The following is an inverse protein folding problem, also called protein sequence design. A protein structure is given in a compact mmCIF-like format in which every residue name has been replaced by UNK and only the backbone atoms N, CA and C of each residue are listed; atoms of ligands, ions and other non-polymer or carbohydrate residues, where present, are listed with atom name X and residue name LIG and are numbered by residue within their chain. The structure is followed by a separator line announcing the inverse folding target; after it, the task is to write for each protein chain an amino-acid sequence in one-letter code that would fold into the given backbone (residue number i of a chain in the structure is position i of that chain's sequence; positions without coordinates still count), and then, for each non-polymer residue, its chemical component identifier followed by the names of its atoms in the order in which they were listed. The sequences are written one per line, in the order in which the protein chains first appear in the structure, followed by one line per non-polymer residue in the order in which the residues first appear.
data_IF_074968852284
#
_entry.id   IF_074968852284
#
_cell.length_a   1.000
_cell.length_b   1.000
_cell.length_c   1.000
_cell.angle_alpha   90.00
_cell.angle_beta   90.00
_cell.angle_gamma   90.00
#
_symmetry.space_group_name_H-M   'P 1'
#
loop_
_entity.id
_entity.type
_entity.pdbx_description
1 polymer ?
#
# COMPACT_ATOMS: atom_id res chain seq x y z
N UNK A 1 -19.99 7.92 -8.18
CA UNK A 1 -18.83 7.94 -8.52
C UNK A 1 -18.41 6.54 -8.93
N UNK A 2 -18.12 5.97 -10.19
CA UNK A 2 -17.89 3.93 -10.35
C UNK A 2 -16.32 4.20 -9.92
N UNK A 3 -15.98 3.15 -8.94
CA UNK A 3 -15.21 2.81 -8.77
C UNK A 3 -13.96 2.85 -10.13
N UNK A 4 -12.59 2.87 -10.12
CA UNK A 4 -11.56 2.59 -10.53
C UNK A 4 -11.19 1.54 -10.54
N UNK A 5 -10.70 1.38 -9.64
CA UNK A 5 -10.08 0.10 -8.79
C UNK A 5 -11.12 -1.04 -8.33
N UNK A 6 -11.75 -2.24 -7.86
CA UNK A 6 -12.37 -2.63 -7.13
C UNK A 6 -11.79 -4.18 -7.11
N UNK A 7 -11.95 -4.30 -5.95
CA UNK A 7 -11.19 -5.49 -5.22
C UNK A 7 -12.31 -6.20 -4.32
N UNK A 8 -12.80 -7.65 -4.57
CA UNK A 8 -14.28 -8.10 -3.87
C UNK A 8 -13.37 -9.68 -3.71
N UNK A 9 -13.99 -9.92 -2.35
CA UNK A 9 -13.26 -10.92 -1.76
C UNK A 9 -11.70 -11.87 -1.97
N UNK A 10 -10.89 -10.59 -2.10
CA UNK A 10 -9.58 -11.29 -2.92
C UNK A 10 -9.11 -12.36 -1.43
N UNK A 11 -8.93 -13.62 -1.92
CA UNK A 11 -8.53 -14.31 -1.37
C UNK A 11 -6.79 -14.77 -1.98
N UNK A 12 -5.90 -15.26 -1.55
CA UNK A 12 -4.05 -15.60 -2.02
C UNK A 12 -4.06 -16.47 -1.45
N UNK A 13 -3.48 -17.96 -1.87
CA UNK A 13 -2.11 -18.46 -0.93
C UNK A 13 -1.36 -19.20 -2.47
N UNK A 14 0.17 -19.21 -1.06
CA UNK A 14 0.98 -19.16 -1.88
C UNK A 14 1.63 -20.36 -1.74
N UNK A 15 2.74 -20.94 -2.64
CA UNK A 15 3.31 -22.25 -2.43
C UNK A 15 4.51 -21.68 -1.22
N UNK A 16 4.42 -22.55 -0.06
CA UNK A 16 5.31 -22.23 0.90
C UNK A 16 5.55 -24.26 0.96
N UNK A 17 6.85 -23.72 1.06
CA UNK A 17 7.46 -25.46 1.81
C UNK A 17 7.12 -26.66 0.89
N UNK A 18 6.14 -26.10 -0.52
CA UNK A 18 5.60 -27.02 -1.27
C UNK A 18 4.02 -27.24 -0.81
N UNK A 19 3.44 -26.75 -0.17
CA UNK A 19 2.11 -26.52 0.44
C UNK A 19 1.54 -25.03 0.04
N UNK A 20 0.42 -25.01 -0.46
CA UNK A 20 -0.54 -23.91 -0.90
C UNK A 20 -1.27 -23.44 1.12
N UNK A 21 -0.07 -21.95 1.55
CA UNK A 21 -0.71 -21.72 2.88
C UNK A 21 -1.45 -19.82 2.28
N UNK A 22 -2.25 -19.92 2.51
CA UNK A 22 -3.24 -19.00 2.37
C UNK A 22 -2.52 -17.42 3.19
N UNK A 23 -2.66 -16.05 2.16
CA UNK A 23 -1.68 -15.23 2.79
C UNK A 23 -2.81 -13.72 2.62
N UNK A 24 -3.75 -13.96 1.95
CA UNK A 24 -4.85 -13.34 1.81
C UNK A 24 -6.22 -13.84 2.21
N UNK A 25 -7.15 -12.67 3.03
CA UNK A 25 -8.39 -13.77 3.61
C UNK A 25 -9.32 -12.74 3.70
N UNK A 26 -9.94 -12.83 2.68
CA UNK A 26 -11.27 -11.95 1.97
C UNK A 26 -11.09 -10.61 1.74
N UNK A 27 -10.23 -10.07 1.29
CA UNK A 27 -10.00 -8.47 1.36
C UNK A 27 -10.86 -7.99 0.28
N UNK A 28 -11.25 -7.06 0.57
CA UNK A 28 -12.45 -6.43 -0.31
C UNK A 28 -11.54 -4.83 -0.29
N UNK A 29 -11.75 -4.07 -1.15
CA UNK A 29 -11.11 -2.59 -1.05
C UNK A 29 -12.09 -2.20 -2.51
N UNK A 30 -11.84 -0.66 -2.71
CA UNK A 30 -12.41 0.11 -4.00
C UNK A 30 -11.30 1.36 -3.57
N UNK A 31 -11.44 1.87 -5.03
CA UNK A 31 -10.46 3.57 -5.07
C UNK A 31 -11.56 3.67 -6.21
N UNK A 32 -11.61 5.19 -6.22
CA UNK A 32 -12.30 6.15 -6.98
C UNK A 32 -10.97 7.01 -7.76
N UNK A 33 -11.51 7.21 -8.97
CA UNK A 33 -10.51 7.90 -9.85
C UNK A 33 -10.16 9.16 -9.39
N UNK A 34 -8.45 9.49 -9.17
CA UNK A 34 -7.96 10.40 -8.30
C UNK A 34 -7.53 10.15 -6.51
N UNK A 35 -8.72 9.36 -6.38
CA UNK A 35 -8.49 9.34 -4.85
C UNK A 35 -7.77 8.55 -4.58
N UNK A 36 -6.70 8.74 -3.21
CA UNK A 36 -6.13 8.55 -2.63
C UNK A 36 -6.41 7.24 -1.23
N UNK A 37 -6.29 6.31 -1.28
CA UNK A 37 -6.57 5.14 -0.36
C UNK A 37 -5.20 4.67 0.38
N UNK A 38 -5.27 4.19 1.65
CA UNK A 38 -3.81 4.12 2.63
C UNK A 38 -4.30 2.51 2.69
N UNK A 39 -3.35 1.79 2.74
CA UNK A 39 -3.79 0.55 3.22
C UNK A 39 -2.17 0.24 4.09
N UNK A 40 -2.96 0.13 5.70
CA UNK A 40 -1.69 0.43 6.54
C UNK A 40 -1.73 -1.22 7.22
N UNK A 41 -0.90 -0.81 8.29
CA UNK A 41 -1.14 -2.36 9.57
C UNK A 41 0.65 -3.31 9.07
N UNK A 42 0.88 -4.22 10.20
CA UNK A 42 2.13 -4.41 10.92
C UNK A 42 3.04 -4.90 9.52
N UNK A 43 4.24 -5.65 9.79
CA UNK A 43 4.52 -6.23 8.83
C UNK A 43 4.47 -7.92 8.54
N UNK A 44 4.07 -8.51 7.47
CA UNK A 44 3.59 -9.72 7.43
C UNK A 44 2.05 -9.62 7.02
N UNK A 45 1.33 -8.53 7.27
CA UNK A 45 -0.55 -8.36 7.18
C UNK A 45 -0.66 -8.32 5.83
N UNK A 46 0.11 -8.68 4.84
CA UNK A 46 -0.76 -8.98 3.48
C UNK A 46 -0.83 -7.67 2.59
N UNK A 47 -0.40 -6.50 2.78
CA UNK A 47 -0.49 -4.86 2.16
C UNK A 47 0.10 -5.50 1.02
N UNK A 48 1.44 -5.82 0.88
CA UNK A 48 2.55 -5.91 -0.63
C UNK A 48 1.96 -7.72 -1.41
N UNK A 49 1.04 -7.91 -0.84
CA UNK A 49 0.52 -9.17 -1.40
C UNK A 49 -0.50 -8.57 -2.30
N UNK A 50 -1.27 -7.36 -1.43
CA UNK A 50 -2.49 -7.44 -2.15
C UNK A 50 -1.70 -6.01 -3.43
N UNK A 51 -1.58 -5.25 -3.08
CA UNK A 51 -0.74 -4.47 -4.23
C UNK A 51 -0.24 -5.39 -5.38
N UNK A 52 0.21 -6.59 -5.17
CA UNK A 52 0.72 -7.83 -6.10
C UNK A 52 0.18 -8.52 -6.91
N UNK A 53 -1.23 -8.76 -5.74
CA UNK A 53 -2.36 -9.21 -6.61
C UNK A 53 -2.92 -8.22 -7.93
N UNK A 54 -3.09 -6.81 -7.57
CA UNK A 54 -3.93 -6.16 -8.10
C UNK A 54 -2.76 -5.58 -9.22
N UNK A 55 -1.40 -5.50 -9.33
CA UNK A 55 -0.44 -5.93 -10.33
C UNK A 55 -0.51 -6.68 -10.98
N UNK A 56 -0.63 -7.67 -10.51
CA UNK A 56 -0.98 -9.54 -11.29
C UNK A 56 0.66 -9.71 -11.68
N UNK A 57 1.34 -9.62 -10.48
CA UNK A 57 2.69 -10.12 -9.98
C UNK A 57 2.77 -10.65 -9.15
N UNK A 58 2.09 -11.81 -8.72
CA UNK A 58 1.82 -12.51 -7.57
C UNK A 58 3.23 -13.58 -7.57
N UNK A 59 3.45 -13.85 -7.15
CA UNK A 59 4.39 -15.20 -7.15
C UNK A 59 4.01 -16.47 -8.25
N UNK A 60 4.92 -17.11 -8.51
CA UNK A 60 4.31 -17.96 -9.73
C UNK A 60 4.16 -19.42 -8.82
N UNK A 61 2.96 -20.05 -9.02
CA UNK A 61 2.22 -21.00 -8.48
C UNK A 61 1.10 -20.65 -7.31
N UNK A 62 1.39 -19.14 -7.71
CA UNK A 62 0.30 -18.95 -6.52
C UNK A 62 -0.80 -19.09 -7.00
N UNK A 63 -2.37 -19.15 -5.97
CA UNK A 63 -3.58 -18.87 -6.37
C UNK A 63 -4.54 -17.80 -6.17
N UNK A 64 -5.21 -17.55 -7.09
CA UNK A 64 -5.86 -16.06 -5.97
C UNK A 64 -7.41 -16.19 -6.89
N UNK A 65 -8.40 -16.46 -5.64
CA UNK A 65 -10.17 -16.46 -5.55
C UNK A 65 -10.66 -15.10 -5.47
N UNK A 66 -11.63 -14.73 -5.71
CA UNK A 66 -12.46 -13.49 -5.79
C UNK A 66 -12.00 -13.00 -6.94
N UNK A 67 -12.46 -11.31 -6.90
CA UNK A 67 -12.27 -10.41 -8.73
C UNK A 67 -11.97 -9.19 -8.38
N UNK A 68 -11.17 -9.28 -9.03
CA UNK A 68 -10.05 -7.60 -9.22
C UNK A 68 -10.65 -6.79 -10.74
N UNK A 69 -11.22 -5.59 -10.58
CA UNK A 69 -11.50 -5.27 -11.61
C UNK A 69 -11.07 -3.93 -11.68
N UNK A 70 -10.71 -3.53 -13.20
CA UNK A 70 -10.08 -1.92 -13.26
C UNK A 70 -10.80 -1.41 -14.39
N UNK A 71 -11.83 -0.32 -14.14
CA UNK A 71 -12.30 0.51 -15.20
C UNK A 71 -13.30 -0.97 -15.35
N UNK A 72 -14.15 -1.31 -14.67
CA UNK A 72 -15.23 -2.54 -14.97
C UNK A 72 -14.44 -3.37 -15.53
N UNK A 73 -13.35 -3.48 -15.96
CA UNK A 73 -12.94 -4.95 -17.34
C UNK A 73 -12.46 -5.70 -15.98
N UNK A 74 -12.50 -7.09 -15.56
CA UNK A 74 -11.76 -8.44 -15.15
C UNK A 74 -9.98 -8.40 -15.49
N UNK A 75 -9.41 -8.16 -14.25
CA UNK A 75 -8.10 -7.91 -14.49
C UNK A 75 -7.55 -9.27 -15.07
N UNK A 76 -8.03 -10.46 -14.44
CA UNK A 76 -7.31 -11.93 -14.31
C UNK A 76 -7.78 -12.49 -15.71
N UNK A 77 -9.04 -11.75 -16.71
CA UNK A 77 -8.98 -12.50 -17.88
C UNK A 77 -8.15 -11.73 -18.75
N UNK A 78 -7.52 -10.56 -18.61
CA UNK A 78 -6.73 -9.53 -19.91
C UNK A 78 -5.47 -10.72 -20.12
N UNK A 79 -5.50 -10.43 -21.45
CA UNK A 79 -4.23 -11.25 -21.94
C UNK A 79 -3.74 -10.20 -23.02
N UNK A 80 -2.54 -10.42 -23.77
CA UNK A 80 -1.91 -10.04 -24.89
C UNK A 80 -1.89 -8.49 -25.16
N UNK A 81 -3.17 -8.00 -25.91
CA UNK A 81 -2.69 -6.15 -25.81
C UNK A 81 -3.73 -5.48 -24.49
N UNK A 82 -4.67 -6.30 -24.11
CA UNK A 82 -5.22 -5.75 -22.98
C UNK A 82 -4.74 -6.00 -21.47
N UNK A 83 -3.93 -6.76 -21.75
CA UNK A 83 -2.77 -6.68 -20.09
C UNK A 83 -1.80 -5.78 -20.50
N UNK A 84 -1.14 -5.21 -21.74
CA UNK A 84 -0.22 -4.88 -21.98
C UNK A 84 -0.75 -2.92 -21.93
N UNK A 85 -2.07 -2.75 -22.29
CA UNK A 85 -2.77 -1.19 -21.64
C UNK A 85 -2.88 -1.59 -20.48
N UNK A 86 -3.42 -2.61 -19.57
CA UNK A 86 -3.86 -2.41 -18.16
C UNK A 86 -2.31 -1.95 -17.40
N UNK A 87 -0.80 -2.71 -17.71
CA UNK A 87 0.58 -2.59 -17.47
C UNK A 87 0.88 -0.93 -17.41
N UNK A 88 0.39 -0.46 -18.67
CA UNK A 88 0.58 0.93 -18.68
C UNK A 88 -0.16 1.97 -17.79
N UNK A 89 -1.68 1.49 -17.55
CA UNK A 89 -2.64 2.48 -16.99
C UNK A 89 -2.22 2.02 -15.17
N UNK A 90 -1.58 1.03 -14.58
CA UNK A 90 -1.21 0.88 -13.43
C UNK A 90 0.31 0.68 -12.95
N UNK A 91 0.84 1.40 -12.72
CA UNK A 91 2.10 1.54 -11.86
C UNK A 91 2.25 1.08 -10.69
N UNK A 92 3.42 0.22 -10.18
CA UNK A 92 3.92 0.06 -9.33
C UNK A 92 5.10 0.66 -8.82
N UNK A 93 5.33 1.26 -7.56
CA UNK A 93 6.34 2.03 -6.91
C UNK A 93 7.14 0.60 -5.58
N UNK A 94 7.97 0.39 -5.69
CA UNK A 94 8.79 -0.70 -4.96
C UNK A 94 9.32 -0.22 -3.68
N UNK A 95 9.32 -1.31 -2.52
CA UNK A 95 9.68 -0.66 -1.14
C UNK A 95 11.49 -0.71 -1.61
N UNK A 96 11.94 -1.21 -2.32
CA UNK A 96 13.79 -1.64 -2.45
C UNK A 96 13.48 -0.98 -3.96
N UNK A 97 14.44 0.05 -4.04
CA UNK A 97 14.31 0.69 -5.57
C UNK A 97 15.35 0.05 -6.38
N UNK A 98 16.53 -0.50 -5.34
CA UNK A 98 17.57 -1.23 -5.83
C UNK A 98 17.27 -2.93 -5.92
N UNK A 99 16.15 -3.24 -5.65
CA UNK A 99 15.51 -4.70 -5.89
C UNK A 99 15.01 -4.79 -7.35
N UNK A 100 14.94 -3.71 -7.90
CA UNK A 100 13.58 -3.70 -9.10
C UNK A 100 14.33 -2.79 -10.53
N UNK A 101 15.45 -2.34 -10.61
CA UNK A 101 16.62 -2.09 -11.17
C UNK A 101 17.77 -2.60 -11.80
N UNK A 102 18.11 -2.70 -13.34
CA UNK A 102 19.51 -3.72 -13.61
C UNK A 102 20.42 -2.87 -13.27
N UNK A 103 21.39 -3.49 -12.10
CA UNK A 103 22.43 -2.62 -12.00
C UNK A 103 23.54 -2.33 -13.28
N UNK A 104 24.05 -3.29 -14.12
CA UNK A 104 24.39 -3.19 -15.25
C UNK A 104 24.13 -2.17 -16.65
N UNK A 105 22.27 -1.77 -16.00
CA UNK A 105 21.97 -0.87 -16.49
C UNK A 105 22.35 0.75 -16.66
N UNK A 106 22.36 1.49 -17.49
CA UNK A 106 21.81 2.80 -17.30
C UNK A 106 20.85 3.03 -17.05
N UNK A 107 20.19 4.23 -15.70
CA UNK A 107 19.13 5.31 -15.60
C UNK A 107 18.52 5.39 -16.78
N UNK A 108 18.82 6.00 -17.95
CA UNK A 108 18.14 6.12 -19.29
C UNK A 108 17.68 5.26 -20.05
N UNK A 109 18.49 3.69 -20.16
CA UNK A 109 18.13 2.55 -20.74
C UNK A 109 17.41 1.71 -20.10
N UNK A 110 17.17 1.51 -18.49
CA UNK A 110 15.61 1.59 -17.62
C UNK A 110 14.37 2.74 -18.12
N UNK A 111 14.54 3.63 -17.75
CA UNK A 111 13.62 4.79 -18.24
C UNK A 111 12.89 4.85 -19.36
N UNK A 112 13.77 4.75 -20.00
CA UNK A 112 13.61 4.42 -21.75
C UNK A 112 12.67 2.73 -22.30
N UNK A 113 13.21 2.01 -21.52
CA UNK A 113 12.54 1.14 -21.98
C UNK A 113 11.16 0.25 -21.82
N UNK A 114 10.30 1.23 -20.20
CA UNK A 114 9.54 0.91 -19.67
C UNK A 114 8.35 1.86 -20.92
N UNK A 115 9.05 3.10 -21.32
CA UNK A 115 7.82 3.11 -22.21
C UNK A 115 7.88 2.80 -23.39
N UNK A 116 8.78 2.48 -23.95
CA UNK A 116 8.62 1.79 -25.34
C UNK A 116 8.11 0.73 -25.27
N UNK A 117 8.61 -0.03 -24.09
CA UNK A 117 7.64 -1.44 -24.13
C UNK A 117 6.13 -1.68 -24.19
N UNK A 118 5.51 -0.53 -23.56
CA UNK A 118 4.39 -0.22 -23.16
C UNK A 118 3.20 0.48 -23.79
N UNK A 119 4.02 1.91 -24.51
CA UNK A 119 3.66 2.87 -25.24
C UNK A 119 3.77 3.24 -27.13
N UNK A 120 5.11 2.10 -27.35
CA UNK A 120 5.33 1.82 -28.35
C UNK A 120 5.90 3.35 -29.26
N UNK A 121 6.68 4.05 -28.33
CA UNK A 121 7.36 5.22 -28.51
C UNK A 121 8.47 5.16 -28.86
N UNK A 122 8.84 5.95 -30.10
CA UNK A 122 10.61 5.93 -29.98
C UNK A 122 11.96 6.14 -29.07
N UNK A 123 12.99 5.60 -29.39
CA UNK A 123 13.76 5.89 -28.36
C UNK A 123 14.51 7.01 -28.29
N UNK A 124 14.56 7.93 -29.28
CA UNK A 124 15.06 9.38 -29.01
C UNK A 124 13.76 10.30 -28.47
N UNK A 125 12.51 9.98 -28.66
CA UNK A 125 10.92 10.70 -27.82
C UNK A 125 11.21 10.26 -26.58
N UNK A 126 11.54 8.91 -26.48
CA UNK A 126 11.08 8.35 -25.19
C UNK A 126 12.63 9.24 -24.03
N UNK A 127 13.90 8.93 -24.59
CA UNK A 127 14.82 9.96 -23.92
C UNK A 127 14.21 11.26 -23.65
N UNK A 128 13.89 11.81 -24.46
CA UNK A 128 12.73 13.52 -23.82
C UNK A 128 12.03 13.25 -23.04
N UNK A 129 11.30 12.80 -23.19
CA UNK A 129 10.21 12.62 -21.90
C UNK A 129 11.04 11.73 -20.76
N UNK A 130 12.04 11.02 -20.69
CA UNK A 130 12.87 10.97 -19.49
C UNK A 130 13.55 11.78 -18.53
N UNK A 131 13.84 12.92 -19.76
CA UNK A 131 14.58 14.16 -19.15
C UNK A 131 13.63 14.77 -18.07
N UNK A 132 12.56 14.77 -19.37
CA UNK A 132 11.28 16.27 -18.16
C UNK A 132 10.88 15.40 -17.10
N UNK A 133 10.77 13.89 -17.49
CA UNK A 133 10.19 13.46 -16.21
C UNK A 133 11.09 13.49 -14.54
N UNK A 134 12.22 13.51 -15.08
CA UNK A 134 13.44 13.48 -14.01
C UNK A 134 13.22 14.77 -13.60
N UNK A 135 12.79 15.92 -14.06
CA UNK A 135 12.97 17.27 -14.10
C UNK A 135 11.70 17.24 -12.89
N UNK A 136 10.21 16.76 -13.03
CA UNK A 136 9.12 16.61 -12.73
C UNK A 136 9.42 16.03 -11.06
N UNK A 137 10.08 15.24 -10.63
CA UNK A 137 10.56 14.93 -9.52
C UNK A 137 11.84 15.46 -9.00
N UNK A 138 12.28 16.74 -9.54
CA UNK A 138 13.18 17.44 -8.63
C UNK A 138 14.90 17.11 -9.10
N UNK A 139 15.04 16.27 -10.24
CA UNK A 139 16.18 15.92 -10.59
C UNK A 139 17.03 17.00 -11.77
N UNK A 140 18.04 17.31 -11.32
CA UNK A 140 18.85 18.56 -12.16
C UNK A 140 19.44 17.40 -12.87
N UNK A 141 19.79 18.12 -14.34
CA UNK A 141 20.82 18.00 -15.46
C UNK A 141 20.52 16.19 -15.65
N UNK A 142 18.99 16.21 -16.01
CA UNK A 142 18.57 14.94 -16.56
C UNK A 142 19.15 14.17 -17.74
N UNK A 143 19.39 14.90 -18.81
CA UNK A 143 20.58 14.03 -19.87
C UNK A 143 21.82 13.38 -19.00
N UNK A 144 22.63 14.69 -17.87
CA UNK A 144 23.79 13.55 -17.59
C UNK A 144 23.21 12.58 -16.45
N UNK A 145 21.96 12.58 -15.90
CA UNK A 145 21.58 11.54 -15.02
C UNK A 145 21.26 10.40 -15.97
N UNK A 146 20.97 10.22 -17.10
CA UNK A 146 20.12 9.62 -17.86
C UNK A 146 21.25 8.49 -18.40
N UNK A 147 23.03 8.99 -18.20
CA UNK A 147 23.97 8.07 -18.58
C UNK A 147 24.23 7.31 -17.44
N UNK A 148 24.41 7.84 -15.85
CA UNK A 148 24.29 6.87 -14.52
C UNK A 148 24.18 5.48 -14.71
N UNK A 149 24.53 4.57 -13.66
CA UNK A 149 24.34 3.39 -13.20
C UNK A 149 23.49 3.71 -12.12
N UNK A 150 22.79 2.64 -11.40
CA UNK A 150 21.94 2.67 -10.54
C UNK A 150 22.60 3.10 -8.82
N UNK A 151 24.00 2.45 -9.08
CA UNK A 151 25.12 2.60 -7.91
C UNK A 151 25.68 3.63 -7.85
N UNK A 152 25.76 4.46 -8.86
CA UNK A 152 26.25 6.09 -8.65
C UNK A 152 25.10 6.83 -7.80
N UNK A 153 23.82 6.34 -7.62
CA UNK A 153 23.16 8.05 -6.97
C UNK A 153 22.66 7.00 -5.14
N UNK A 154 22.50 7.90 -4.89
CA UNK A 154 21.89 8.21 -3.20
C UNK A 154 19.91 7.22 -3.58
N UNK A 155 19.92 6.47 -2.35
CA UNK A 155 19.32 5.73 -2.26
C UNK A 155 17.36 6.98 -2.40
N UNK A 156 17.71 8.04 -2.10
CA UNK A 156 16.69 9.39 -2.14
C UNK A 156 16.28 9.72 -3.94
N UNK A 157 17.71 9.72 -3.91
CA UNK A 157 17.91 9.93 -5.93
C UNK A 157 17.60 8.95 -6.52
N UNK A 158 17.59 7.05 -6.25
CA UNK A 158 17.15 6.26 -7.44
C UNK A 158 15.82 6.13 -7.26
N UNK A 159 15.33 6.56 -6.00
CA UNK A 159 13.80 6.32 -5.73
C UNK A 159 12.45 7.23 -6.58
N UNK A 160 13.20 8.30 -6.68
CA UNK A 160 13.06 9.96 -7.38
C UNK A 160 12.55 9.49 -9.05
N UNK A 161 14.15 8.75 -9.19
CA UNK A 161 14.17 7.68 -10.40
C UNK A 161 13.30 6.55 -10.71
N UNK A 162 12.54 6.01 -9.92
CA UNK A 162 12.15 5.08 -9.94
C UNK A 162 10.46 5.69 -10.12
N UNK A 163 10.00 6.71 -9.36
CA UNK A 163 8.73 7.39 -9.24
C UNK A 163 8.96 8.24 -10.79
N UNK A 164 9.67 8.65 -11.25
CA UNK A 164 9.69 9.50 -12.43
C UNK A 164 9.69 8.55 -13.61
N UNK A 165 10.09 7.48 -13.82
CA UNK A 165 10.13 6.12 -14.65
C UNK A 165 8.15 5.39 -14.13
N UNK A 166 7.72 5.74 -13.59
CA UNK A 166 6.38 5.28 -13.34
C UNK A 166 5.35 6.21 -13.86
N UNK A 167 5.64 7.47 -13.59
CA UNK A 167 4.59 8.49 -14.08
C UNK A 167 4.94 8.92 -16.12
N UNK A 168 6.18 7.73 -16.40
CA UNK A 168 6.23 8.08 -17.54
C UNK A 168 5.29 7.47 -18.58
N UNK A 169 4.56 6.70 -18.05
CA UNK A 169 3.52 5.61 -18.74
C UNK A 169 2.39 6.31 -18.65
N UNK A 170 2.07 7.47 -17.83
CA UNK A 170 1.06 8.22 -17.50
C UNK A 170 0.23 6.97 -16.93
N UNK A 171 0.17 7.09 -15.96
CA UNK A 171 -0.81 5.58 -14.86
C UNK A 171 -1.44 6.31 -14.50
N UNK A 172 -2.83 5.92 -14.58
CA UNK A 172 -4.27 6.03 -13.75
C UNK A 172 -4.06 5.34 -12.17
N UNK A 173 -3.46 4.53 -11.84
CA UNK A 173 -3.60 3.81 -10.95
C UNK A 173 -2.43 3.70 -10.10
N UNK A 174 -1.24 4.20 -9.35
CA UNK A 174 -0.53 4.28 -8.41
C UNK A 174 -0.40 3.31 -7.13
N UNK A 175 0.31 1.87 -7.04
CA UNK A 175 0.42 1.15 -6.33
C UNK A 175 1.71 2.07 -5.90
N UNK A 176 1.84 2.48 -4.24
CA UNK A 176 2.83 2.81 -3.80
C UNK A 176 3.07 1.85 -2.83
N UNK A 177 4.23 0.70 -2.59
CA UNK A 177 4.55 -0.49 -1.57
C UNK A 177 5.83 -0.03 -0.87
N UNK A 178 5.66 0.91 0.18
CA UNK A 178 6.36 1.64 1.16
C UNK A 178 7.17 2.30 0.27
N UNK A 179 7.14 2.97 -0.46
CA UNK A 179 8.35 3.51 -1.24
C UNK A 179 9.22 4.76 -0.45
N UNK A 180 8.98 4.74 0.99
CA UNK A 180 10.27 5.45 1.66
C UNK A 180 10.52 4.85 2.43
N UNK A 181 10.28 3.56 3.14
CA UNK A 181 10.77 2.73 4.09
C UNK A 181 12.34 2.89 4.18
N UNK A 182 12.70 3.00 3.02
CA UNK A 182 14.59 2.77 2.95
C UNK A 182 15.33 4.41 2.95
N UNK A 183 14.35 5.80 3.49
CA UNK A 183 15.52 7.01 3.14
C UNK A 183 14.62 7.47 4.30
N UNK A 184 15.68 8.24 4.76
CA UNK A 184 15.70 9.02 5.42
C UNK A 184 14.63 9.89 5.77
N UNK A 185 14.01 10.62 7.02
CA UNK A 185 12.87 11.04 7.26
C UNK A 185 12.48 12.31 6.59
N UNK A 186 14.17 13.25 5.93
CA UNK A 186 13.65 14.72 4.93
C UNK A 186 13.31 13.99 3.78
N UNK A 187 14.30 13.24 3.16
CA UNK A 187 13.84 12.64 1.71
C UNK A 187 12.76 12.05 1.95
N UNK A 188 12.48 11.01 3.02
CA UNK A 188 10.53 10.82 2.54
C UNK A 188 9.71 11.74 2.86
N UNK A 189 10.04 13.13 3.27
CA UNK A 189 8.74 13.68 3.36
C UNK A 189 8.99 14.38 2.04
N UNK A 190 10.13 14.88 1.50
CA UNK A 190 10.30 15.29 -0.12
C UNK A 190 9.48 14.46 -1.38
N UNK A 191 9.71 13.09 -0.96
CA UNK A 191 9.26 12.07 -2.17
C UNK A 191 7.64 12.12 -1.68
N UNK A 192 7.62 12.17 -0.63
CA UNK A 192 5.77 11.99 -0.69
C UNK A 192 5.04 12.90 -0.84
N UNK A 193 5.67 14.26 -0.84
CA UNK A 193 5.21 15.46 -1.40
C UNK A 193 5.15 15.88 -3.06
N UNK A 194 6.28 15.25 -3.61
CA UNK A 194 6.50 15.20 -4.52
C UNK A 194 5.34 13.93 -5.10
N UNK A 195 5.10 12.94 -4.84
CA UNK A 195 4.50 11.74 -5.36
C UNK A 195 2.86 12.73 -5.09
N UNK A 196 2.26 13.34 -4.13
CA UNK A 196 1.05 13.64 -3.98
C UNK A 196 0.66 15.07 -4.90
N UNK A 197 1.58 16.01 -4.68
CA UNK A 197 1.33 16.92 -6.10
C UNK A 197 1.51 16.07 -7.54
N UNK A 198 2.18 15.36 -7.64
CA UNK A 198 1.94 14.95 -9.44
C UNK A 198 0.67 14.16 -9.47
N UNK A 199 0.16 13.25 -7.87
CA UNK A 199 -0.58 12.82 -7.85
C UNK A 199 -2.36 13.89 -8.24
N UNK A 200 -2.52 14.83 -7.83
CA UNK A 200 -3.29 15.86 -7.58
C UNK A 200 -3.50 16.71 -8.91
N UNK A 201 -2.14 16.70 -9.35
CA UNK A 201 -2.17 17.54 -10.80
C UNK A 201 -2.84 16.77 -12.37
N UNK A 202 -2.36 15.37 -12.06
CA UNK A 202 -2.64 14.44 -13.32
C UNK A 202 -4.31 13.89 -13.06
N UNK A 203 -4.49 13.70 -11.71
CA UNK A 203 -6.06 13.16 -11.59
C UNK A 203 -5.80 11.55 -11.24
N UNK A 204 -4.66 11.28 -10.98
CA UNK A 204 -3.93 9.87 -10.58
C UNK A 204 -4.98 9.00 -9.52
N UNK A 205 -5.54 8.34 -9.55
CA UNK A 205 -5.61 7.19 -7.86
C UNK A 205 -4.52 6.56 -7.56
N UNK A 206 -4.34 6.84 -6.09
CA UNK A 206 -2.95 6.35 -5.40
C UNK A 206 -3.48 4.77 -4.68
N UNK A 207 -2.85 3.31 -4.50
CA UNK A 207 -2.96 2.54 -3.39
C UNK A 207 -1.92 2.48 -2.67
N UNK A 208 -1.87 3.63 -1.59
CA UNK A 208 -0.85 4.00 -0.83
C UNK A 208 -0.24 2.81 0.72
N UNK A 209 0.54 2.00 0.55
CA UNK A 209 1.00 0.98 1.55
C UNK A 209 1.96 1.42 2.12
N UNK A 210 1.48 1.20 3.82
CA UNK A 210 2.10 2.11 4.89
C UNK A 210 2.20 1.37 6.23
N UNK A 211 3.03 1.20 7.03
CA UNK A 211 3.37 0.27 8.41
C UNK A 211 2.80 1.79 9.27
N UNK A 212 2.42 2.78 8.57
CA UNK A 212 2.82 4.29 9.36
C UNK A 212 1.35 5.11 9.18
N UNK A 213 0.12 4.97 10.41
CA UNK A 213 -1.26 5.28 10.11
C UNK A 213 -0.96 7.03 10.44
N UNK A 214 0.04 7.34 10.92
CA UNK A 214 0.01 9.12 10.71
C UNK A 214 0.10 9.42 9.28
N UNK A 215 0.98 8.71 8.60
CA UNK A 215 1.56 8.75 6.94
C UNK A 215 0.38 8.65 6.50
N UNK A 216 -0.30 7.69 6.42
CA UNK A 216 -1.24 7.74 5.85
C UNK A 216 -2.70 8.39 6.15
N UNK A 217 -2.53 8.63 7.36
CA UNK A 217 -3.58 10.26 7.83
C UNK A 217 -3.02 11.48 7.07
N UNK A 218 -2.20 11.68 6.57
CA UNK A 218 -1.70 12.87 6.38
C UNK A 218 -2.05 12.72 4.69
N UNK A 219 -1.71 11.56 3.96
CA UNK A 219 -2.13 11.40 2.40
C UNK A 219 -3.05 11.39 1.62
N UNK A 220 -3.55 10.36 2.57
CA UNK A 220 -4.76 9.12 1.74
C UNK A 220 -6.66 10.13 2.06
N UNK A 221 -7.18 10.05 1.80
CA UNK A 221 -8.76 10.06 1.91
C UNK A 221 -9.39 9.11 2.58
N UNK A 222 -9.34 8.05 2.30
CA UNK A 222 -9.80 7.24 3.24
C UNK A 222 -8.45 5.86 3.25
N UNK A 223 -8.67 5.28 4.89
CA UNK A 223 -7.53 4.27 5.00
C UNK A 223 -8.19 2.83 5.35
N UNK A 224 -7.54 1.89 4.95
CA UNK A 224 -7.49 0.24 5.43
C UNK A 224 -6.64 0.01 6.17
N UNK A 225 -7.17 -0.42 7.39
CA UNK A 225 -5.92 -1.32 7.89
C UNK A 225 -5.98 -2.71 8.01
N UNK A 226 -5.22 -3.07 7.66
CA UNK A 226 -4.72 -4.96 7.64
C UNK A 226 -4.34 -5.71 8.41
N UNK A 227 -5.09 -6.65 8.90
CA UNK A 227 -3.78 -7.67 9.97
C UNK A 227 -4.36 -8.94 9.65
N UNK A 228 -2.98 -9.52 9.64
CA UNK A 228 -3.08 -11.34 9.14
C UNK A 228 -3.60 -11.63 7.98
N UNK A 229 -3.32 -10.51 6.75
CA UNK A 229 -4.39 -10.97 5.69
C UNK A 229 -5.70 -10.75 5.23
N UNK A 230 -6.15 -9.93 6.63
CA UNK A 230 -7.60 -9.39 6.38
C UNK A 230 -7.42 -7.66 7.05
N UNK A 231 -8.86 -7.51 5.68
CA UNK A 231 -8.79 -6.05 6.28
C UNK A 231 -9.59 -5.68 7.38
N UNK A 232 -9.39 -5.17 8.80
CA UNK A 232 -9.95 -5.27 10.27
C UNK A 232 -10.97 -3.86 10.15
N UNK A 233 -10.41 -2.81 9.42
CA UNK A 233 -11.05 -1.68 9.67
C UNK A 233 -10.46 -0.22 8.16
N UNK A 234 -12.15 -0.06 7.53
CA UNK A 234 -11.47 0.90 6.18
C UNK A 234 -12.65 2.74 7.09
N UNK A 235 -12.10 3.33 7.18
CA UNK A 235 -12.96 4.64 7.45
C UNK A 235 -12.14 5.44 6.40
N UNK A 236 -12.60 7.26 6.37
CA UNK A 236 -11.90 8.31 6.07
C UNK A 236 -10.35 8.75 7.35
N UNK A 237 -9.39 8.79 6.57
CA UNK A 237 -8.14 8.48 7.25
C UNK A 237 -8.02 9.85 8.26
N UNK A 238 -8.61 10.78 8.25
CA UNK A 238 -8.42 11.48 9.47
C UNK A 238 -9.36 11.16 10.61
N UNK A 239 -9.98 10.60 10.30
CA UNK A 239 -10.89 9.39 12.08
C UNK A 239 -10.36 8.15 12.47
N UNK A 240 -9.42 7.38 12.12
CA UNK A 240 -8.61 6.51 12.47
C UNK A 240 -7.68 6.56 13.15
N UNK A 241 -7.29 7.71 13.93
CA UNK A 241 -6.42 8.49 14.78
C UNK A 241 -7.58 8.33 16.12
N UNK A 242 -8.04 9.41 16.09
CA UNK A 242 -9.47 9.58 17.26
C UNK A 242 -10.60 9.41 17.26
N UNK A 243 -10.62 8.11 16.17
CA UNK A 243 -12.25 7.81 16.87
C UNK A 243 -11.90 6.16 15.85
N UNK A 244 -11.20 5.36 16.74
CA UNK A 244 -10.71 3.76 15.76
C UNK A 244 -12.30 3.28 16.26
N UNK A 245 -12.29 2.49 15.48
CA UNK A 245 -13.30 1.18 15.69
C UNK A 245 -12.94 0.28 15.88
N UNK A 246 -11.82 -0.63 15.56
CA UNK A 246 -11.23 -1.53 15.61
C UNK A 246 -10.07 -1.35 16.82
N UNK A 247 -10.02 -2.60 17.84
CA UNK A 247 -9.03 -2.59 18.83
C UNK A 247 -7.53 -2.36 18.45
N UNK A 248 -7.12 -2.72 17.22
CA UNK A 248 -6.04 -3.26 16.84
C UNK A 248 -5.37 -2.00 16.02
N UNK A 249 -6.71 -0.96 15.48
CA UNK A 249 -6.44 0.35 15.32
C UNK A 249 -6.09 1.06 16.49
N UNK A 250 -6.69 0.79 17.32
CA UNK A 250 -6.59 2.05 18.60
C UNK A 250 -5.06 1.79 18.97
N UNK A 251 -4.56 0.38 18.90
CA UNK A 251 -3.39 0.41 19.50
C UNK A 251 -2.21 0.52 18.38
N UNK A 252 -2.63 0.52 16.88
CA UNK A 252 -1.46 1.24 16.20
C UNK A 252 -1.17 2.89 16.13
N UNK A 253 -2.57 3.31 16.80
CA UNK A 253 -2.21 5.12 16.97
C UNK A 253 -1.66 5.39 18.23
N UNK A 254 -2.09 4.61 18.49
CA UNK A 254 -0.84 4.65 20.10
C UNK A 254 0.06 4.56 20.08
N UNK A 255 0.77 3.38 19.60
CA UNK A 255 2.26 2.96 19.47
C UNK A 255 3.28 3.90 19.15
N UNK A 256 3.29 5.38 18.68
CA UNK A 256 4.29 5.95 18.12
C UNK A 256 4.50 7.13 19.49
N UNK A 257 5.70 7.43 19.16
CA UNK A 257 5.91 8.47 20.30
C UNK A 257 5.62 9.88 19.29
N UNK A 258 5.34 10.43 20.23
CA UNK A 258 4.70 12.14 19.99
C UNK A 258 5.79 13.00 20.71
N UNK A 259 6.37 13.73 19.52
CA UNK A 259 7.69 14.87 19.77
C UNK A 259 7.16 15.81 21.44
N UNK A 260 5.85 15.73 21.65
CA UNK A 260 5.70 16.76 22.63
C UNK A 260 5.36 16.04 24.19
N UNK A 261 5.32 14.30 24.13
CA UNK A 261 5.20 14.12 25.29
C UNK A 261 6.85 13.20 25.80
N UNK A 262 6.89 14.32 27.13
CA UNK A 262 7.98 14.31 28.20
C UNK A 262 8.09 12.59 28.42
N UNK A 263 9.09 11.70 27.93
CA UNK A 263 9.41 10.26 27.87
C UNK A 263 8.40 9.33 28.57
N UNK A 264 7.48 9.14 28.09
CA UNK A 264 6.94 8.18 28.61
C UNK A 264 6.93 6.98 27.92
N UNK A 265 7.07 5.28 28.16
CA UNK A 265 7.26 4.42 27.73
C UNK A 265 6.48 4.21 26.11
N UNK A 266 6.84 3.92 24.99
CA UNK A 266 6.28 3.70 23.87
C UNK A 266 5.17 2.71 24.57
N UNK A 267 4.05 2.60 24.29
CA UNK A 267 2.87 2.05 24.29
C UNK A 267 3.24 0.69 22.92
N UNK A 268 3.91 0.05 22.95
CA UNK A 268 3.95 -1.35 22.55
C UNK A 268 2.72 -2.39 21.82
N UNK A 269 2.55 -2.60 20.93
CA UNK A 269 1.58 -3.36 20.98
C UNK A 269 1.46 -4.80 21.61
N UNK A 270 1.26 -5.07 22.88
CA UNK A 270 1.79 -6.46 23.25
C UNK A 270 1.67 -7.67 22.39
N UNK A 271 2.35 -8.68 23.00
CA UNK A 271 2.98 -9.96 21.81
C UNK A 271 3.22 -9.96 20.68
N UNK A 272 3.39 -11.07 20.07
CA UNK A 272 4.04 -11.35 18.81
C UNK A 272 2.91 -11.01 17.42
N UNK A 273 3.09 -10.15 16.55
CA UNK A 273 2.29 -10.22 15.31
C UNK A 273 1.93 -11.35 15.07
N UNK A 274 0.83 -11.82 14.75
CA UNK A 274 -0.08 -12.87 13.95
C UNK A 274 0.38 -13.11 12.81
N UNK A 275 0.99 -13.49 11.65
CA UNK A 275 1.30 -13.59 10.56
C UNK A 275 0.56 -14.10 9.96
N UNK A 276 -0.13 -13.50 8.69
CA UNK A 276 -0.93 -13.62 7.52
C UNK A 276 -1.50 -15.54 7.09
N UNK A 277 -0.04 -16.18 7.43
CA UNK A 277 -0.46 -17.80 7.06
C UNK A 277 -0.37 -18.74 8.44
N UNK A 278 -0.36 -17.79 9.39
CA UNK A 278 -1.12 -18.25 10.89
C UNK A 278 -2.47 -17.69 11.13
N UNK A 279 -3.35 -16.98 10.55
CA UNK A 279 -4.19 -16.39 10.61
C UNK A 279 -5.43 -17.83 11.51
N UNK A 280 -5.88 -17.43 12.60
CA UNK A 280 -6.80 -18.35 13.35
C UNK A 280 -8.42 -18.67 12.64
N UNK A 281 -9.18 -19.26 12.97
CA UNK A 281 -10.68 -19.77 12.34
C UNK A 281 -11.44 -17.96 12.64
N UNK A 282 -10.81 -17.96 14.20
CA UNK A 282 -11.36 -16.07 14.64
C UNK A 282 -10.58 -14.98 14.31
N UNK A 283 -11.22 -13.88 15.41
CA UNK A 283 -10.21 -12.60 15.28
C UNK A 283 -8.98 -12.90 15.17
N UNK A 284 -8.05 -12.69 14.37
CA UNK A 284 -6.74 -13.03 14.04
C UNK A 284 -6.16 -11.84 15.35
N UNK A 285 -6.72 -10.59 15.72
CA UNK A 285 -6.06 -9.68 17.14
C UNK A 285 -6.41 -10.61 17.85
N UNK A 286 -7.70 -11.50 18.23
CA UNK A 286 -8.07 -11.93 19.54
C UNK A 286 -7.06 -12.43 20.90
N UNK A 287 -5.80 -12.78 20.42
CA UNK A 287 -4.52 -13.21 21.44
C UNK A 287 -3.78 -11.68 21.93
N UNK A 288 -3.89 -10.57 20.82
CA UNK A 288 -3.48 -9.82 21.62
C UNK A 288 -4.42 -8.25 22.03
N UNK A 289 -5.66 -8.09 21.90
CA UNK A 289 -6.53 -7.87 21.91
C UNK A 289 -6.90 -7.95 23.48
N UNK A 290 -6.17 -6.41 24.20
CA UNK A 290 -7.18 -6.15 25.86
C UNK A 290 -8.64 -6.68 26.10
N UNK A 291 -9.63 -6.67 24.53
CA UNK A 291 -10.77 -6.44 24.83
C UNK A 291 -11.79 -7.98 24.47
N UNK A 292 -10.68 -8.74 23.85
CA UNK A 292 -10.99 -10.49 23.33
C UNK A 292 -11.99 -10.83 24.48
N UNK A 293 -13.67 -11.71 24.04
CA UNK A 293 -14.28 -12.37 24.34
C UNK A 293 -14.18 -14.49 23.55
N UNK A 294 -14.50 -15.09 24.63
CA UNK A 294 -14.89 -16.53 23.51
C UNK A 294 -15.10 -16.24 22.37
N UNK A 295 -16.14 -15.61 21.69
CA UNK A 295 -16.98 -15.25 20.53
C UNK A 295 -16.35 -14.64 19.57
N UNK A 296 -15.14 -14.06 19.87
CA UNK A 296 -13.53 -13.44 18.96
C UNK A 296 -12.85 -14.16 18.55
N UNK A 297 -12.62 -15.49 19.87
CA UNK A 297 -11.84 -17.14 19.11
C UNK A 297 -12.96 -18.07 18.48
N UNK A 298 -13.83 -18.01 18.29
CA UNK A 298 -14.89 -18.50 17.75
C UNK A 298 -14.85 -19.24 16.10
N UNK A 299 -15.00 -17.71 15.51
CA UNK A 299 -15.38 -17.51 14.44
C UNK A 299 -14.92 -16.06 14.01
N UNK A 300 -14.46 -15.58 12.31
CA UNK A 300 -13.83 -14.52 12.44
C UNK A 300 -15.02 -13.54 11.85
N UNK A 301 -14.98 -12.47 12.11
CA UNK A 301 -16.88 -11.46 12.14
C UNK A 301 -16.64 -11.45 10.92
N UNK A 302 -17.88 -10.83 10.89
CA UNK A 302 -17.98 -10.26 9.27
C UNK A 302 -17.75 -8.92 9.69
N UNK A 303 -17.50 -8.18 7.97
CA UNK A 303 -17.45 -6.57 8.02
C UNK A 303 -18.40 -6.49 8.00
N UNK A 304 -18.63 -4.74 9.02
CA UNK A 304 -19.71 -4.56 9.06
C UNK A 304 -19.30 -2.90 8.77
N UNK A 305 -20.64 -2.10 8.21
CA UNK A 305 -20.83 -0.76 8.42
C UNK A 305 -20.88 -0.13 9.72
N UNK A 306 -19.92 0.78 10.22
CA UNK A 306 -20.73 2.00 11.31
C UNK A 306 -19.53 2.85 11.58
N UNK A 307 -20.53 3.89 11.96
CA UNK A 307 -20.22 5.18 12.13
C UNK A 307 -19.64 6.07 10.61
N UNK A 308 -19.94 5.09 9.95
CA UNK A 308 -19.38 5.99 8.31
C UNK A 308 -18.22 5.27 8.03
N UNK A 309 -17.75 4.12 8.46
CA UNK A 309 -16.60 3.36 8.06
C UNK A 309 -17.11 1.92 7.97
N UNK A 310 -16.36 0.63 7.60
CA UNK A 310 -16.54 -0.65 7.73
C UNK A 310 -15.29 -1.02 8.78
N UNK A 311 -16.01 -1.79 9.69
CA UNK A 311 -14.88 -2.36 10.97
C UNK A 311 -15.28 -4.20 10.67
N UNK A 312 -14.41 -5.20 11.14
CA UNK A 312 -14.56 -6.42 11.46
C UNK A 312 -14.22 -6.85 13.06
N UNK A 313 -15.16 -6.40 13.29
CA UNK A 313 -15.05 -6.64 15.61
C UNK A 313 -16.29 -7.16 15.79
N UNK A 314 -16.33 -8.41 16.84
CA UNK A 314 -18.02 -8.59 16.94
C UNK A 314 -18.19 -7.81 18.47
N UNK A 315 -16.96 -7.09 18.69
CA UNK A 315 -17.55 -6.18 19.80
C UNK A 315 -17.43 -4.80 19.35
N UNK A 316 -17.41 -4.31 17.76
CA UNK A 316 -17.53 -3.02 17.53
C UNK A 316 -18.08 -1.74 18.57
N UNK A 317 -19.84 -2.37 18.26
CA UNK A 317 -20.44 -1.59 18.84
C UNK A 317 -20.21 -1.13 20.11
N UNK A 318 -20.16 -2.20 21.02
CA UNK A 318 -20.02 -2.22 22.99
C UNK A 318 -18.45 -1.11 23.11
N UNK A 319 -17.54 -1.16 22.16
CA UNK A 319 -16.25 -0.44 22.41
C UNK A 319 -16.56 0.77 21.48
N UNK A 320 -16.83 1.41 21.01
CA UNK A 320 -17.84 2.40 20.27
C UNK A 320 -17.31 3.78 21.13
N UNK A 321 -16.61 4.53 20.67
CA UNK A 321 -15.63 5.70 21.82
C UNK A 321 -15.16 5.47 23.01
N UNK A 322 -14.84 4.17 23.18
CA UNK A 322 -13.99 3.96 24.43
C UNK A 322 -12.37 3.22 24.02
N UNK A 323 -12.51 3.47 22.84
CA UNK A 323 -11.07 2.51 22.88
C UNK A 323 -9.60 3.49 22.65
N UNK A 324 -10.10 4.81 22.64
CA UNK A 324 -9.03 5.96 22.62
C UNK A 324 -9.30 6.55 24.61
N UNK A 325 -10.20 5.95 25.05
CA UNK A 325 -9.99 6.34 26.68
C UNK A 325 -9.17 5.44 27.55
N UNK A 326 -9.05 4.18 26.84
CA UNK A 326 -7.55 3.27 27.62
C UNK A 326 -6.70 3.52 27.95
N UNK A 327 -6.21 4.05 26.71
CA UNK A 327 -4.88 4.54 26.40
C UNK A 327 -4.13 5.53 27.74
N UNK A 328 -5.37 6.26 28.12
CA UNK A 328 -4.64 7.57 29.34
C UNK A 328 -4.46 7.10 30.70
N UNK A 329 -4.92 5.95 31.18
CA UNK A 329 -5.21 4.82 32.17
C UNK A 329 -4.25 4.10 32.45
N UNK A 330 -3.47 3.24 31.79
CA UNK A 330 -2.55 2.49 32.21
C UNK A 330 -0.73 3.22 32.24
N UNK A 331 -0.70 4.60 32.23
CA UNK A 331 0.96 4.80 32.92
C UNK A 331 0.58 5.08 34.29
#
# INVERSE_FOLDING_TARGET
MSALLEVEHLAARLPVEGELRTVLHDVSLSIAAGEAVGLVGESGSGKSMTARAVARLLPSGAQADGAIRFDGKDVAALKGGGLRDYRGEVAMVFQDPRAHVNPVRTIGDFMVEALRALRGVDRGTARKRAVAALADVGIPEGERRLGQYPHELSGGLLQRVMIATMLLTEPRLVLADEPTTALDVTTQAEVMAILDELRRERGMALLFITHDLELAGAVCDRTSVMYAGSIVETRESAKLHDDPLHPYTASLATARPTIDASVRRLAAIPGRPVSAFEAPEGCAFAPRCAYAQDRCRATRPPIEALDGGLVRCARAEELRGRLTEKVVNHG
#
